data_IF_785935723811
#
_entry.id   IF_785935723811
#
_cell.length_a   1.000
_cell.length_b   1.000
_cell.length_c   1.000
_cell.angle_alpha   90.00
_cell.angle_beta   90.00
_cell.angle_gamma   90.00
#
_symmetry.space_group_name_H-M   'P 1'
#
loop_
_entity.id
_entity.type
_entity.pdbx_description
1 polymer ?
#
# COMPACT_ATOMS: atom_id res chain seq x y z
N UNK A 1 -2.52 -20.73 18.15
CA UNK A 1 -1.31 -21.16 16.70
C UNK A 1 -0.54 -20.28 16.08
N UNK A 2 0.50 -19.99 15.88
CA UNK A 2 1.04 -19.27 15.25
C UNK A 2 1.30 -20.34 14.10
N UNK A 3 1.05 -20.05 12.48
CA UNK A 3 1.48 -20.84 11.65
C UNK A 3 2.08 -19.66 11.08
N UNK A 4 3.75 -20.37 11.01
CA UNK A 4 4.82 -19.72 10.37
C UNK A 4 5.38 -19.95 9.06
N UNK A 5 5.39 -19.55 8.29
CA UNK A 5 5.79 -19.62 6.63
C UNK A 5 6.55 -18.76 5.91
N UNK A 6 8.24 -19.12 5.91
CA UNK A 6 9.09 -18.45 5.07
C UNK A 6 9.40 -18.61 3.75
N UNK A 7 9.14 -18.01 3.06
CA UNK A 7 9.45 -18.42 1.52
C UNK A 7 11.05 -19.05 1.25
N UNK A 8 12.10 -18.81 2.11
CA UNK A 8 13.58 -18.78 1.93
C UNK A 8 13.70 -20.16 2.33
N UNK A 9 13.03 -21.11 3.33
CA UNK A 9 13.20 -22.41 3.62
C UNK A 9 12.58 -23.37 2.86
N UNK A 10 11.74 -23.03 1.62
CA UNK A 10 10.99 -24.18 0.76
C UNK A 10 11.31 -23.69 -1.24
N UNK A 11 11.52 -22.24 -1.00
CA UNK A 11 12.00 -21.81 -2.63
C UNK A 11 13.50 -21.51 -2.63
N UNK A 12 14.12 -22.00 -3.16
CA UNK A 12 15.28 -21.87 -3.17
C UNK A 12 15.60 -20.12 -4.39
N UNK A 13 16.71 -19.62 -4.20
CA UNK A 13 16.98 -18.43 -4.68
C UNK A 13 16.77 -17.57 -5.99
N UNK A 14 15.62 -17.08 -6.59
CA UNK A 14 15.10 -16.65 -7.03
C UNK A 14 13.82 -16.36 -7.39
N UNK A 15 13.31 -15.59 -6.50
CA UNK A 15 11.51 -15.10 -6.86
C UNK A 15 11.86 -14.14 -7.99
N UNK A 16 10.64 -14.64 -8.90
CA UNK A 16 10.81 -14.00 -10.26
C UNK A 16 10.61 -12.25 -9.41
N UNK A 17 11.75 -11.23 -10.51
CA UNK A 17 11.07 -9.98 -10.15
C UNK A 17 10.07 -9.23 -10.65
N UNK A 18 8.90 -8.67 -9.57
CA UNK A 18 8.27 -8.40 -10.25
C UNK A 18 7.93 -7.77 -11.45
N UNK A 19 9.00 -7.01 -12.65
CA UNK A 19 8.62 -6.79 -13.83
C UNK A 19 9.34 -8.10 -14.51
N UNK A 20 10.18 -9.24 -14.35
CA UNK A 20 9.56 -10.14 -15.36
C UNK A 20 8.67 -11.13 -15.21
N UNK A 21 7.70 -11.17 -14.13
CA UNK A 21 6.25 -11.58 -14.39
C UNK A 21 5.48 -10.64 -15.27
N UNK A 22 5.06 -9.45 -15.11
CA UNK A 22 4.74 -8.57 -16.07
C UNK A 22 4.95 -8.25 -17.34
N UNK A 23 5.89 -8.29 -17.66
CA UNK A 23 6.62 -8.35 -18.95
C UNK A 23 6.23 -10.32 -19.46
N UNK A 24 6.89 -11.49 -18.90
CA UNK A 24 6.01 -12.38 -19.74
C UNK A 24 4.58 -12.90 -19.62
N UNK A 25 3.56 -11.78 -18.54
CA UNK A 25 2.33 -11.80 -18.64
C UNK A 25 1.35 -10.70 -19.75
N UNK A 26 2.51 -9.60 -20.42
CA UNK A 26 1.98 -8.82 -21.57
C UNK A 26 2.64 -10.05 -22.84
N UNK A 27 3.25 -10.52 -22.95
CA UNK A 27 3.91 -11.86 -24.20
C UNK A 27 3.03 -12.44 -24.47
N UNK A 28 2.19 -13.21 -23.28
CA UNK A 28 1.50 -14.26 -23.14
C UNK A 28 -0.48 -13.63 -23.25
N UNK A 29 -0.36 -12.63 -23.03
CA UNK A 29 -1.65 -11.76 -23.30
C UNK A 29 -2.40 -11.88 -22.18
N UNK A 30 -1.87 -12.07 -20.90
CA UNK A 30 -2.71 -12.20 -19.68
C UNK A 30 -2.93 -10.81 -18.68
N UNK A 31 -3.77 -10.37 -19.33
CA UNK A 31 -4.16 -8.63 -18.30
C UNK A 31 -4.49 -9.02 -16.71
N UNK A 32 -4.34 -10.23 -15.84
CA UNK A 32 -4.92 -10.46 -14.74
C UNK A 32 -4.14 -8.89 -13.69
N UNK A 33 -3.05 -9.21 -13.43
CA UNK A 33 -1.83 -7.90 -13.12
C UNK A 33 -1.94 -7.03 -13.68
N UNK A 34 -2.55 -6.16 -14.60
CA UNK A 34 -2.71 -5.08 -15.00
C UNK A 34 -3.71 -3.94 -14.55
N UNK A 35 -3.54 -2.71 -14.60
CA UNK A 35 -4.88 -2.02 -14.35
C UNK A 35 -5.64 -1.48 -15.68
N UNK A 36 -7.13 -1.95 -15.19
CA UNK A 36 -7.99 -1.24 -17.12
C UNK A 36 -8.22 -0.14 -16.59
N UNK A 37 -8.52 0.77 -17.95
CA UNK A 37 -8.98 2.09 -17.72
C UNK A 37 -9.83 2.66 -16.64
N UNK A 38 -11.56 2.10 -16.59
CA UNK A 38 -11.82 2.04 -15.55
C UNK A 38 -11.60 1.83 -14.40
N UNK A 39 -10.94 0.96 -13.56
CA UNK A 39 -9.95 0.71 -12.25
C UNK A 39 -9.24 2.20 -11.81
N UNK A 40 -8.67 2.58 -13.22
CA UNK A 40 -7.42 3.60 -12.97
C UNK A 40 -8.59 4.96 -12.82
N UNK A 41 -9.54 5.16 -13.55
CA UNK A 41 -10.67 6.14 -13.76
C UNK A 41 -11.68 5.85 -12.21
N UNK A 42 -11.92 5.22 -11.32
CA UNK A 42 -12.09 4.57 -10.48
C UNK A 42 -11.46 5.06 -9.29
N UNK A 43 -10.09 4.65 -8.87
CA UNK A 43 -9.23 5.12 -8.60
C UNK A 43 -9.15 6.66 -8.26
N UNK A 44 -8.86 7.51 -9.32
CA UNK A 44 -8.52 8.49 -9.56
C UNK A 44 -10.09 9.44 -9.05
N UNK A 45 -11.21 8.66 -8.88
CA UNK A 45 -12.21 9.57 -8.42
C UNK A 45 -12.41 9.78 -6.69
N UNK A 46 -11.29 9.33 -6.24
CA UNK A 46 -11.33 8.73 -4.82
C UNK A 46 -10.27 9.32 -4.33
N UNK A 47 -9.21 9.75 -4.72
CA UNK A 47 -7.82 10.43 -4.61
C UNK A 47 -8.04 11.62 -5.24
N UNK A 48 -8.26 11.98 -6.47
CA UNK A 48 -8.65 13.36 -6.40
C UNK A 48 -8.69 14.61 -6.20
N UNK A 49 -10.49 13.93 -4.97
CA UNK A 49 -10.42 15.36 -4.52
C UNK A 49 -10.19 15.13 -2.94
N UNK A 50 -9.29 14.56 -2.85
CA UNK A 50 -8.35 14.86 -1.57
C UNK A 50 -7.10 15.95 -2.01
N UNK A 51 -6.82 15.76 -3.25
CA UNK A 51 -5.18 16.42 -3.49
C UNK A 51 -5.58 17.55 -3.89
N UNK A 52 -7.10 17.81 -4.53
CA UNK A 52 -7.93 19.40 -4.73
C UNK A 52 -7.82 19.86 -3.49
N UNK A 53 -8.61 19.59 -2.66
CA UNK A 53 -8.21 20.09 -1.00
C UNK A 53 -7.17 20.35 -0.60
N UNK A 54 -5.92 19.37 -0.38
CA UNK A 54 -5.00 19.53 -0.27
C UNK A 54 -3.97 20.82 -1.03
N UNK A 55 -4.02 21.38 -2.47
CA UNK A 55 -3.94 21.95 -3.02
C UNK A 55 -4.36 23.66 -2.44
N UNK A 56 -5.86 23.66 -2.04
CA UNK A 56 -6.58 24.72 -2.19
C UNK A 56 -6.48 25.20 -0.49
N UNK A 57 -6.14 24.73 0.04
CA UNK A 57 -5.65 24.61 2.20
C UNK A 57 -4.64 23.84 2.37
N UNK A 58 -3.54 25.06 2.56
CA UNK A 58 -2.14 24.80 2.92
C UNK A 58 -2.55 23.99 4.62
N UNK A 59 -1.99 22.93 4.88
CA UNK A 59 -2.91 22.49 6.34
C UNK A 59 -1.90 23.46 7.02
N UNK A 60 -3.30 23.89 8.25
CA UNK A 60 -2.46 24.70 9.33
C UNK A 60 -1.98 23.81 10.50
N UNK A 61 -2.09 22.31 10.57
CA UNK A 61 -0.74 21.18 11.19
C UNK A 61 -0.07 19.93 10.21
N UNK A 62 0.48 19.94 9.80
CA UNK A 62 0.90 18.66 9.85
C UNK A 62 1.74 18.12 10.68
N UNK A 63 1.23 16.80 10.50
CA UNK A 63 1.35 15.74 11.90
C UNK A 63 3.01 14.89 11.33
N UNK A 64 4.21 15.62 11.82
CA UNK A 64 5.61 15.28 11.74
C UNK A 64 5.67 14.01 12.25
N UNK A 65 6.99 12.97 12.21
CA UNK A 65 7.08 11.91 13.01
C UNK A 65 8.58 11.81 12.94
N UNK A 66 9.35 11.09 13.68
CA UNK A 66 10.73 10.93 13.23
C UNK A 66 10.77 9.60 12.25
N UNK A 67 11.47 9.95 11.58
CA UNK A 67 12.60 8.63 10.38
C UNK A 67 12.34 7.78 11.34
N UNK A 68 12.24 6.65 10.73
CA UNK A 68 12.16 4.82 11.35
C UNK A 68 10.78 4.68 12.23
N UNK A 69 10.33 5.86 12.77
CA UNK A 69 8.79 5.53 13.52
C UNK A 69 8.08 5.03 12.45
N UNK A 70 6.95 4.30 12.99
CA UNK A 70 5.72 4.11 12.52
C UNK A 70 4.60 4.51 11.87
N UNK A 71 5.29 6.36 11.82
CA UNK A 71 4.15 7.32 11.67
C UNK A 71 3.77 8.13 12.84
N UNK A 72 3.27 9.17 12.70
CA UNK A 72 2.17 10.20 13.93
C UNK A 72 1.58 9.24 14.62
N UNK A 73 1.39 10.26 15.71
CA UNK A 73 -0.29 9.82 16.90
C UNK A 73 -1.38 9.78 16.21
N UNK A 74 -1.48 10.78 15.34
CA UNK A 74 -2.79 11.11 14.66
C UNK A 74 -2.82 10.29 13.71
N UNK A 75 -2.73 9.14 12.79
CA UNK A 75 -2.28 7.91 12.16
C UNK A 75 -3.27 6.90 13.12
N UNK A 76 -2.46 6.71 14.89
CA UNK A 76 -3.21 5.89 15.80
C UNK A 76 -4.45 6.48 15.86
N UNK A 77 -4.81 7.20 16.44
CA UNK A 77 -5.90 7.96 16.56
C UNK A 77 -7.26 7.90 15.91
N UNK A 78 -6.67 7.89 14.66
CA UNK A 78 -7.46 7.81 12.99
C UNK A 78 -8.25 6.42 13.42
N UNK A 79 -7.51 5.23 13.75
CA UNK A 79 -7.92 3.95 13.75
C UNK A 79 -8.71 3.88 14.75
N UNK A 80 -8.47 4.19 16.09
CA UNK A 80 -8.89 4.26 17.86
C UNK A 80 -10.16 4.39 17.26
N UNK A 81 -10.78 5.37 16.43
CA UNK A 81 -11.75 6.53 16.59
C UNK A 81 -13.07 5.22 15.52
N UNK A 82 -12.26 4.39 15.22
CA UNK A 82 -13.33 2.96 14.47
C UNK A 82 -13.29 1.87 15.56
N UNK A 83 -12.67 2.01 16.50
CA UNK A 83 -12.42 0.67 17.42
C UNK A 83 -11.43 -0.23 16.42
N UNK A 84 -10.55 0.13 15.61
CA UNK A 84 -9.50 -0.47 15.04
C UNK A 84 -8.31 -0.21 15.45
N UNK A 85 -7.10 -0.68 15.22
CA UNK A 85 -5.75 -0.40 16.05
C UNK A 85 -4.72 -1.55 15.16
N UNK A 86 -3.54 -0.22 14.63
CA UNK A 86 -2.63 -1.09 13.75
C UNK A 86 -1.85 -2.86 14.32
N UNK A 87 -1.89 -3.50 13.55
CA UNK A 87 -1.34 -4.48 13.89
C UNK A 87 0.31 -4.31 13.63
N UNK A 88 0.91 -4.38 14.83
CA UNK A 88 2.36 -4.58 15.24
C UNK A 88 3.06 -5.72 14.12
N UNK A 89 4.38 -5.38 13.32
CA UNK A 89 4.63 -6.75 12.40
C UNK A 89 5.58 -6.95 14.06
N UNK A 90 6.11 -8.13 14.38
CA UNK A 90 7.32 -8.61 14.64
C UNK A 90 8.21 -8.92 13.59
N UNK A 91 9.43 -7.75 14.08
CA UNK A 91 10.66 -7.67 12.97
C UNK A 91 11.33 -9.23 13.80
#
# INVERSE_FOLDING_TARGET
VKMNFHYNDYFGSTPSTGYERLLYDCMVGDATLFQRADMVEAGWSVVAPIIDVWKALPPRRFPNYAAGSWGPKEAHDLLEREGREWRQIDS
#
